data_IF_282870445088
#
_entry.id   IF_282870445088
#
_cell.length_a   1.000
_cell.length_b   1.000
_cell.length_c   1.000
_cell.angle_alpha   90.00
_cell.angle_beta   90.00
_cell.angle_gamma   90.00
#
_symmetry.space_group_name_H-M   'P 1'
#
loop_
_entity.id
_entity.type
_entity.pdbx_description
1 polymer ?
#
# COMPACT_ATOMS: atom_id res chain seq x y z
N UNK A 1 -5.83 11.44 4.47
CA UNK A 1 -7.24 10.90 3.63
C UNK A 1 -7.54 9.52 3.90
N UNK A 2 -8.59 8.65 3.71
CA UNK A 2 -9.04 7.16 3.70
C UNK A 2 -9.49 7.25 2.89
N UNK A 3 -10.22 5.34 2.81
CA UNK A 3 -10.54 4.78 1.50
C UNK A 3 -12.34 4.16 2.35
N UNK A 4 -13.21 4.86 1.44
CA UNK A 4 -14.64 4.43 2.10
C UNK A 4 -14.74 2.67 2.06
N UNK A 5 -15.34 2.36 2.69
CA UNK A 5 -15.67 0.94 3.15
C UNK A 5 -15.89 0.13 2.00
N UNK A 6 -17.09 0.83 0.68
CA UNK A 6 -17.60 0.17 -0.23
C UNK A 6 -16.18 -0.12 -1.73
N UNK A 7 -15.30 0.95 -1.37
CA UNK A 7 -13.76 0.88 -1.99
C UNK A 7 -13.00 -0.26 -1.97
N UNK A 8 -12.72 -0.67 -0.48
CA UNK A 8 -12.40 -1.39 0.12
C UNK A 8 -12.95 -2.91 0.06
N UNK A 9 -14.21 -2.64 -0.24
CA UNK A 9 -14.08 -4.13 -0.05
C UNK A 9 -14.35 -4.81 -1.24
N UNK A 10 -14.41 -3.96 -2.74
CA UNK A 10 -14.40 -4.41 -3.79
C UNK A 10 -13.03 -4.39 -4.59
N UNK A 11 -11.81 -3.29 -3.89
CA UNK A 11 -10.43 -2.99 -4.15
C UNK A 11 -9.53 -3.10 -3.36
N UNK A 12 -8.41 -4.07 -2.97
CA UNK A 12 -7.65 -4.54 -2.45
C UNK A 12 -6.34 -3.18 -2.63
N UNK A 13 -6.36 -2.36 -3.48
CA UNK A 13 -5.57 -1.65 -3.51
C UNK A 13 -5.34 -0.29 -3.88
N UNK A 14 -4.98 0.51 -3.13
CA UNK A 14 -5.49 2.30 -3.33
C UNK A 14 -3.55 2.76 -3.66
N UNK A 15 -3.72 3.63 -4.74
CA UNK A 15 -2.52 4.34 -5.46
C UNK A 15 -2.26 5.13 -4.76
N UNK A 16 -0.79 5.23 -3.94
CA UNK A 16 -0.26 5.87 -2.58
C UNK A 16 1.49 6.44 -3.15
N UNK A 17 1.45 7.54 -2.82
CA UNK A 17 3.10 8.09 -3.26
C UNK A 17 3.94 7.64 -1.95
N UNK A 18 3.12 7.94 -0.94
CA UNK A 18 3.79 7.58 0.02
C UNK A 18 3.08 7.01 1.20
N UNK A 19 3.21 5.53 1.35
CA UNK A 19 2.48 4.60 2.07
C UNK A 19 2.98 4.63 3.89
N UNK A 20 4.23 5.41 4.38
CA UNK A 20 4.65 6.09 5.74
C UNK A 20 3.29 7.06 6.66
N UNK A 21 3.33 8.38 5.27
CA UNK A 21 2.54 9.00 5.74
C UNK A 21 0.89 8.85 5.40
N UNK A 22 0.60 8.36 5.11
CA UNK A 22 -0.68 7.55 4.95
C UNK A 22 -1.06 6.90 5.96
N UNK A 23 -0.40 5.80 6.54
CA UNK A 23 -0.53 5.21 7.59
C UNK A 23 -0.32 6.62 9.09
N UNK A 24 0.52 7.10 9.08
CA UNK A 24 0.41 8.31 9.98
C UNK A 24 -0.71 8.78 10.31
N UNK A 25 -1.31 9.60 8.93
CA UNK A 25 -2.66 9.86 8.70
C UNK A 25 -3.76 9.21 9.37
N UNK A 26 -3.68 7.88 8.90
CA UNK A 26 -4.84 6.51 9.44
C UNK A 26 -4.77 6.59 11.22
N UNK A 27 -3.42 6.79 11.55
CA UNK A 27 -3.37 6.75 13.17
C UNK A 27 -3.98 8.24 13.66
N UNK A 28 -2.98 9.26 13.15
CA UNK A 28 -3.71 10.05 13.85
C UNK A 28 -5.45 11.01 13.51
N UNK A 29 -6.07 10.48 12.49
CA UNK A 29 -7.87 10.19 12.43
C UNK A 29 -8.41 9.26 13.45
N UNK A 30 -7.75 8.12 13.95
CA UNK A 30 -8.53 7.74 15.65
C UNK A 30 -8.38 8.58 16.59
N UNK A 31 -7.75 9.18 16.70
CA UNK A 31 -7.24 10.09 17.53
C UNK A 31 -8.52 11.74 17.92
N UNK A 32 -9.12 11.50 16.41
CA UNK A 32 -10.41 12.75 16.67
C UNK A 32 -11.68 12.09 16.81
N UNK A 33 -11.93 12.68 17.67
CA UNK A 33 -13.46 12.61 17.87
C UNK A 33 -14.40 13.90 18.31
N UNK A 34 -15.69 13.47 17.90
CA UNK A 34 -16.90 14.61 17.58
C UNK A 34 -16.61 15.41 16.36
N UNK A 35 -16.17 15.50 15.38
CA UNK A 35 -16.04 16.48 14.17
C UNK A 35 -16.55 15.22 13.14
N UNK A 36 -16.69 16.27 12.11
CA UNK A 36 -17.38 15.72 10.56
C UNK A 36 -15.87 15.21 10.37
N UNK A 37 -16.42 14.33 9.29
CA UNK A 37 -15.03 14.09 8.53
C UNK A 37 -15.30 13.64 6.99
N UNK A 38 -14.73 14.48 6.48
CA UNK A 38 -14.88 14.13 4.35
C UNK A 38 -13.50 13.69 3.99
N UNK A 39 -14.01 12.84 3.26
CA UNK A 39 -13.09 11.52 2.82
C UNK A 39 -13.07 12.48 1.12
N UNK A 40 -11.46 12.51 0.58
CA UNK A 40 -11.14 12.57 -0.44
C UNK A 40 -12.41 12.11 -1.52
N UNK A 41 -12.78 10.54 -1.41
CA UNK A 41 -13.30 10.17 -2.37
C UNK A 41 -14.79 9.63 -1.21
N UNK A 42 -16.25 10.10 -1.16
CA UNK A 42 -17.03 9.06 -0.32
C UNK A 42 -17.65 10.51 0.58
N UNK A 43 -19.10 10.22 1.26
CA UNK A 43 -19.58 10.69 2.25
C UNK A 43 -19.04 10.97 3.37
N UNK A 44 -19.66 12.51 4.06
CA UNK A 44 -19.05 13.20 5.02
C UNK A 44 -19.64 12.20 6.40
N UNK A 45 -18.74 12.05 7.10
CA UNK A 45 -19.13 10.81 8.32
C UNK A 45 -18.58 11.57 9.72
N UNK A 46 -19.57 11.08 10.96
CA UNK A 46 -18.98 11.55 12.36
C UNK A 46 -18.35 10.54 13.24
N UNK A 47 -18.71 9.40 12.71
CA UNK A 47 -17.93 8.02 13.21
C UNK A 47 -17.22 7.50 12.02
N UNK A 48 -15.78 7.45 12.21
CA UNK A 48 -14.83 6.78 11.37
C UNK A 48 -14.21 5.56 11.98
N UNK A 49 -14.21 5.28 12.74
CA UNK A 49 -13.42 4.16 13.40
C UNK A 49 -13.77 2.98 12.63
N UNK A 50 -14.49 2.34 12.20
CA UNK A 50 -14.96 0.82 11.51
C UNK A 50 -13.83 1.22 10.27
N UNK A 51 -14.05 2.12 9.80
CA UNK A 51 -12.98 2.38 8.26
C UNK A 51 -11.79 2.89 8.48
N UNK A 52 -11.44 3.13 9.19
CA UNK A 52 -10.00 3.54 9.92
C UNK A 52 -9.05 2.30 10.17
N UNK A 53 -9.95 1.79 10.80
CA UNK A 53 -9.70 0.04 11.37
C UNK A 53 -9.39 -0.76 9.77
N UNK A 54 -10.11 -0.49 9.66
CA UNK A 54 -10.41 -1.58 7.70
C UNK A 54 -9.15 -0.38 6.78
N UNK A 55 -8.85 0.33 7.08
CA UNK A 55 -8.20 1.09 5.90
C UNK A 55 -6.78 0.89 6.57
N UNK A 56 -6.35 0.49 7.88
CA UNK A 56 -4.62 0.13 8.73
C UNK A 56 -4.99 -1.33 8.11
N UNK A 57 -5.88 -2.19 8.54
CA UNK A 57 -5.83 -3.78 8.09
C UNK A 57 -5.81 -3.87 6.79
N UNK A 58 -5.98 -3.55 5.84
CA UNK A 58 -5.93 -3.25 4.17
C UNK A 58 -4.17 -3.16 3.94
N UNK A 59 -3.87 -2.06 4.74
CA UNK A 59 -2.25 -1.47 4.30
C UNK A 59 -1.61 -2.51 4.77
N UNK A 60 -1.52 -2.86 6.19
CA UNK A 60 -0.62 -4.36 6.72
C UNK A 60 -0.76 -5.40 5.80
N UNK A 61 -2.13 -6.19 4.92
CA UNK A 61 -2.49 -7.05 4.27
C UNK A 61 -1.21 -6.89 3.19
N UNK A 62 -1.57 -5.32 2.61
CA UNK A 62 -0.59 -5.15 1.35
C UNK A 62 0.71 -5.09 1.60
N UNK A 63 1.49 -4.89 3.01
CA UNK A 63 2.73 -4.64 3.63
C UNK A 63 3.30 -6.58 3.12
N UNK A 64 2.47 -7.07 4.08
CA UNK A 64 2.48 -8.56 4.34
C UNK A 64 2.90 -9.51 2.65
N UNK A 65 1.72 -9.17 1.81
CA UNK A 65 1.96 -9.68 -0.01
C UNK A 65 3.38 -8.80 -0.10
N UNK A 66 3.69 -7.49 -0.06
CA UNK A 66 5.07 -7.26 -0.38
C UNK A 66 6.07 -8.17 0.26
N UNK A 67 5.76 -8.59 1.30
CA UNK A 67 7.55 -8.92 2.01
C UNK A 67 7.15 -10.61 1.55
N UNK A 68 6.03 -11.13 1.43
CA UNK A 68 6.23 -12.18 0.78
C UNK A 68 7.09 -12.69 -0.58
N UNK A 69 6.19 -11.96 -1.22
CA UNK A 69 6.73 -11.60 -2.56
C UNK A 69 8.00 -11.36 -2.61
N UNK A 70 9.15 -10.91 -1.80
CA UNK A 70 10.24 -10.34 -1.81
C UNK A 70 11.41 -11.66 -1.19
N UNK A 71 10.62 -12.56 -0.48
CA UNK A 71 11.21 -13.59 0.23
C UNK A 71 12.69 -13.91 -0.45
N UNK A 72 12.64 -13.89 -1.83
CA UNK A 72 13.69 -13.80 -2.78
C UNK A 72 13.66 -12.46 -3.29
N UNK A 73 15.47 -12.48 -3.50
CA UNK A 73 15.91 -11.15 -4.34
C UNK A 73 14.62 -10.98 -5.72
N UNK A 74 14.06 -10.12 -5.66
CA UNK A 74 13.40 -10.18 -6.82
C UNK A 74 13.49 -7.96 -7.47
N UNK A 75 13.90 -8.22 -8.84
CA UNK A 75 13.61 -6.89 -9.56
C UNK A 75 11.89 -6.74 -9.37
N UNK A 76 11.98 -5.00 -9.70
CA UNK A 76 10.63 -4.09 -9.67
C UNK A 76 9.87 -5.11 -10.60
N UNK A 77 10.36 -5.18 -11.85
CA UNK A 77 9.31 -5.96 -12.98
C UNK A 77 8.53 -7.41 -12.37
N UNK A 78 9.81 -7.65 -11.47
CA UNK A 78 8.94 -9.04 -11.29
C UNK A 78 8.17 -9.05 -9.99
N UNK A 79 8.45 -8.25 -8.81
CA UNK A 79 7.46 -7.74 -7.63
C UNK A 79 6.13 -7.36 -8.62
N UNK A 80 6.22 -6.29 -10.12
CA UNK A 80 5.24 -5.96 -10.20
C UNK A 80 4.28 -6.78 -11.12
N UNK A 81 4.76 -8.02 -11.53
CA UNK A 81 4.34 -9.65 -12.10
C UNK A 81 3.26 -9.83 -10.89
N UNK A 82 3.93 -10.10 -9.57
CA UNK A 82 3.05 -10.34 -8.97
C UNK A 82 2.21 -10.07 -8.10
N UNK A 83 2.25 -8.35 -8.13
CA UNK A 83 1.40 -8.16 -7.58
C UNK A 83 -0.01 -7.58 -8.37
N UNK A 84 0.41 -7.74 -9.98
CA UNK A 84 -0.65 -7.74 -10.93
C UNK A 84 -1.92 -9.51 -10.42
N UNK A 85 -0.72 -10.00 -10.47
CA UNK A 85 -1.54 -11.42 -9.95
C UNK A 85 -2.23 -11.30 -8.66
N UNK A 86 -1.89 -10.68 -7.47
CA UNK A 86 -2.32 -10.22 -6.18
C UNK A 86 -3.64 -9.46 -6.22
N UNK A 87 -3.50 -8.30 -7.08
CA UNK A 87 -4.78 -7.32 -7.22
C UNK A 87 -5.80 -7.86 -8.40
N UNK A 88 -5.45 -8.44 -9.42
CA UNK A 88 -6.31 -8.56 -10.60
C UNK A 88 -6.51 -7.36 -11.35
N UNK A 89 -5.88 -6.27 -11.09
CA UNK A 89 -5.86 -5.74 -11.87
C UNK A 89 -5.39 -5.72 -13.19
N UNK A 90 -5.98 -5.23 -14.60
CA UNK A 90 -6.13 -5.57 -15.79
C UNK A 90 -4.69 -4.42 -16.31
N UNK A 91 -3.80 -5.06 -16.94
CA UNK A 91 -2.43 -5.01 -17.47
C UNK A 91 -2.67 -3.57 -18.73
N UNK A 92 -2.24 -2.51 -18.28
CA UNK A 92 -2.41 -1.57 -19.59
C UNK A 92 -0.92 -0.65 -18.95
N UNK A 93 -0.80 0.62 -19.99
CA UNK A 93 0.25 1.60 -19.59
C UNK A 93 -0.11 2.30 -18.23
N UNK A 94 -1.78 2.83 -18.25
CA UNK A 94 -2.09 3.50 -16.62
C UNK A 94 -2.09 3.00 -16.07
N UNK A 95 -2.15 1.88 -15.80
CA UNK A 95 -2.30 1.05 -14.26
C UNK A 95 -1.16 0.49 -14.14
N UNK A 96 -0.18 0.28 -15.61
CA UNK A 96 1.10 -0.23 -14.96
C UNK A 96 2.60 0.92 -14.59
N UNK A 97 2.16 2.78 -14.79
CA UNK A 97 2.42 3.45 -14.34
C UNK A 97 1.94 3.67 -12.60
N UNK A 98 0.50 3.18 -12.15
CA UNK A 98 -0.28 4.20 -11.00
C UNK A 98 0.35 3.05 -10.33
N UNK A 99 0.39 1.74 -10.43
CA UNK A 99 0.96 0.79 -9.70
C UNK A 99 2.47 0.36 -9.36
N UNK A 100 3.41 0.64 -10.25
CA UNK A 100 4.49 0.72 -10.23
C UNK A 100 4.86 2.02 -9.78
N UNK A 101 4.40 3.38 -9.76
CA UNK A 101 4.69 4.07 -8.45
C UNK A 101 4.31 3.90 -6.98
N UNK A 102 3.15 3.16 -6.76
CA UNK A 102 2.30 2.55 -5.65
C UNK A 102 3.25 1.54 -5.03
N UNK A 103 3.78 0.57 -5.67
CA UNK A 103 4.34 -0.43 -5.01
C UNK A 103 6.13 0.09 -4.88
N UNK A 104 6.20 0.95 -5.36
CA UNK A 104 8.14 1.64 -5.43
C UNK A 104 7.70 2.21 -3.82
N UNK A 105 6.25 3.12 -3.51
CA UNK A 105 6.56 4.03 -2.23
C UNK A 105 6.22 2.79 -1.07
N UNK A 106 5.39 1.51 -1.47
CA UNK A 106 5.99 0.27 -0.38
C UNK A 106 6.98 0.34 0.16
N UNK A 107 7.66 -0.28 -1.37
CA UNK A 107 8.76 -1.26 -0.75
C UNK A 107 10.41 0.64 -0.37
N UNK A 108 9.85 1.07 -0.77
CA UNK A 108 10.04 2.18 0.20
C UNK A 108 10.23 2.45 1.35
N UNK A 109 9.10 2.64 2.06
CA UNK A 109 8.50 2.47 3.06
C UNK A 109 8.81 1.63 4.18
N UNK A 110 8.82 0.21 3.85
CA UNK A 110 9.47 -1.07 4.03
C UNK A 110 10.94 -0.82 4.74
N UNK A 111 11.68 -0.44 3.82
CA UNK A 111 13.43 -0.54 3.69
C UNK A 111 13.21 1.11 4.72
N UNK A 112 12.88 1.56 4.76
CA UNK A 112 12.86 2.32 5.88
C UNK A 112 12.61 2.09 7.37
N UNK A 113 11.65 0.90 7.16
CA UNK A 113 11.08 0.29 8.80
C UNK A 113 12.24 -1.02 9.19
N UNK A 114 13.32 -1.25 7.87
CA UNK A 114 14.49 -2.13 8.16
C UNK A 114 13.60 -3.27 8.29
N UNK A 115 12.57 -3.82 6.96
CA UNK A 115 11.90 -4.75 6.51
C UNK A 115 11.95 -5.37 5.34
N UNK A 116 12.50 -4.74 4.56
CA UNK A 116 13.43 -4.85 3.46
C UNK A 116 14.17 -4.23 3.27
N UNK A 117 15.43 -4.59 2.19
CA UNK A 117 16.52 -4.38 1.91
C UNK A 117 16.69 -4.17 0.41
N UNK A 118 17.58 -3.41 -0.34
CA UNK A 118 17.96 -3.16 -2.04
C UNK A 118 19.45 -3.94 -1.73
N UNK A 119 18.79 -5.12 -2.80
CA UNK A 119 20.57 -5.22 -3.04
C UNK A 119 20.44 -5.66 -4.50
N UNK A 120 21.93 -5.58 -4.78
CA UNK A 120 21.97 -5.66 -6.24
C UNK A 120 22.38 -7.05 -6.67
N UNK A 121 22.34 -7.93 -7.46
CA UNK A 121 22.32 -8.69 -8.37
C UNK A 121 22.70 -8.89 -9.51
N UNK A 122 23.51 -8.72 -10.21
CA UNK A 122 23.83 -9.55 -11.82
C UNK A 122 23.42 -7.99 -12.45
N UNK A 123 23.94 -6.92 -12.06
CA UNK A 123 23.51 -5.55 -12.52
C UNK A 123 22.37 -4.47 -12.16
N UNK A 124 21.91 -5.75 -11.69
CA UNK A 124 20.06 -5.36 -11.20
C UNK A 124 19.52 -4.65 -10.06
N UNK A 125 18.94 -3.95 -9.50
CA UNK A 125 18.53 -3.19 -8.43
C UNK A 125 17.72 -4.43 -8.27
N UNK A 126 17.34 -5.50 -6.90
CA UNK A 126 16.66 -6.05 -6.41
C UNK A 126 16.11 -5.71 -4.96
N UNK A 127 15.14 -6.62 -4.54
CA UNK A 127 14.42 -6.34 -3.13
C UNK A 127 14.18 -7.45 -2.49
N UNK A 128 14.63 -7.87 -1.16
CA UNK A 128 14.59 -8.80 -0.32
C UNK A 128 14.54 -8.56 0.95
N UNK A 129 12.98 -9.55 1.49
CA UNK A 129 12.38 -9.52 3.08
C UNK A 129 13.66 -9.36 3.56
N UNK A 130 13.93 -8.49 4.90
CA UNK A 130 14.79 -9.35 6.09
C UNK A 130 13.95 -9.50 7.27
N UNK A 131 14.20 -10.76 7.55
CA UNK A 131 13.60 -11.86 8.55
C UNK A 131 14.33 -11.58 9.92
#
# INVERSE_FOLDING_TARGET
SYLKKSYLENHCFGYLYDAGGYMETLVKLQSFEGRLFVPAHGDAETDISEILELNILNQKRIWDKVLEICCEPLALDDILQKMYEFTGMKTNVVNHALLSSTTKGYLTYLEECGKIKCVFRDGKMTWRSER
#
